data_IF_274701779141
#
_entry.id   IF_274701779141
#
_cell.length_a   1.000
_cell.length_b   1.000
_cell.length_c   1.000
_cell.angle_alpha   90.00
_cell.angle_beta   90.00
_cell.angle_gamma   90.00
#
_symmetry.space_group_name_H-M   'P 1'
#
loop_
_entity.id
_entity.type
_entity.pdbx_description
1 polymer ?
#
# COMPACT_ATOMS: atom_id res chain seq x y z
N UNK A 1 5.00 -7.33 5.68
CA UNK A 1 3.53 -6.52 5.18
C UNK A 1 2.67 -6.73 6.72
N UNK A 2 1.92 -8.37 6.85
CA UNK A 2 1.97 -8.37 8.17
C UNK A 2 2.26 -7.89 9.87
N UNK A 3 3.44 -7.77 10.12
CA UNK A 3 4.11 -8.06 11.13
C UNK A 3 4.07 -6.65 10.99
N UNK A 4 4.12 -5.15 10.38
CA UNK A 4 3.83 -3.93 10.47
C UNK A 4 2.58 -3.52 10.64
N UNK A 5 1.30 -4.13 10.21
CA UNK A 5 0.32 -4.46 10.19
C UNK A 5 -0.20 -4.38 12.04
N UNK A 6 0.24 -5.53 12.19
CA UNK A 6 0.04 -5.74 13.81
C UNK A 6 0.52 -4.62 14.42
N UNK A 7 1.40 -4.03 14.61
CA UNK A 7 2.35 -3.39 14.97
C UNK A 7 1.36 -1.88 14.85
N UNK A 8 1.04 -1.72 13.68
CA UNK A 8 0.40 -0.58 13.41
C UNK A 8 -0.68 -0.48 14.49
N UNK A 9 -1.26 -1.88 14.57
CA UNK A 9 -2.80 -1.69 14.99
C UNK A 9 -2.59 -1.80 16.62
N UNK A 10 -1.45 -2.38 17.42
CA UNK A 10 -1.16 -2.83 19.03
C UNK A 10 -1.03 -0.75 19.07
N UNK A 11 -0.30 -0.56 18.51
CA UNK A 11 0.57 1.01 18.82
C UNK A 11 -0.62 2.33 18.31
N UNK A 12 -1.69 1.63 17.95
CA UNK A 12 -3.16 2.05 17.89
C UNK A 12 -3.05 3.67 16.05
N UNK A 13 -2.05 2.88 15.50
CA UNK A 13 -1.82 4.19 14.57
C UNK A 13 -3.49 4.30 13.92
N UNK A 14 -3.17 5.50 12.78
CA UNK A 14 -4.43 5.70 12.36
C UNK A 14 -4.36 5.33 10.90
N UNK A 15 -2.81 5.76 10.26
CA UNK A 15 -2.39 5.64 8.64
C UNK A 15 -0.78 4.72 8.67
N UNK A 16 -1.14 4.26 7.70
CA UNK A 16 0.29 3.56 7.85
C UNK A 16 1.13 3.66 5.96
N UNK A 17 2.01 4.41 6.12
CA UNK A 17 2.56 4.70 4.44
C UNK A 17 3.22 3.57 4.23
N UNK A 18 2.58 2.74 3.15
CA UNK A 18 3.37 1.62 2.60
C UNK A 18 3.84 2.12 1.14
N UNK A 19 5.41 1.54 0.78
CA UNK A 19 6.20 2.12 -0.39
C UNK A 19 6.21 1.09 -1.49
N UNK A 20 5.86 0.61 -2.37
CA UNK A 20 6.01 -0.04 -3.47
C UNK A 20 7.19 0.15 -4.49
N UNK A 21 7.20 1.54 -4.65
CA UNK A 21 8.23 1.52 -6.01
C UNK A 21 7.43 2.28 -7.17
N UNK A 22 7.97 3.48 -7.69
CA UNK A 22 7.24 4.12 -8.63
C UNK A 22 7.18 3.61 -9.71
N UNK A 23 6.02 3.40 -10.73
CA UNK A 23 5.83 2.81 -12.68
C UNK A 23 6.66 3.32 -12.79
N UNK A 24 7.23 2.66 -14.00
CA UNK A 24 8.52 3.40 -15.09
C UNK A 24 7.35 4.00 -15.58
N UNK A 25 8.25 5.45 -16.24
CA UNK A 25 7.35 6.14 -17.17
C UNK A 25 7.51 5.49 -18.46
N UNK A 26 6.22 5.49 -19.19
CA UNK A 26 6.15 4.90 -20.38
C UNK A 26 6.87 5.35 -21.59
N UNK A 27 7.75 5.35 -21.39
CA UNK A 27 8.95 5.81 -22.39
C UNK A 27 9.08 4.63 -23.52
N UNK A 28 8.68 4.51 -25.11
CA UNK A 28 8.22 3.27 -25.63
C UNK A 28 9.44 2.67 -25.99
N UNK A 29 10.44 2.19 -25.03
CA UNK A 29 11.37 0.91 -25.27
C UNK A 29 11.58 -0.09 -23.99
N UNK A 30 10.47 -0.07 -23.49
CA UNK A 30 11.04 -1.16 -22.18
C UNK A 30 9.60 -2.33 -22.12
N UNK A 31 10.21 -3.27 -22.37
CA UNK A 31 9.09 -4.50 -23.03
C UNK A 31 9.11 -4.87 -21.47
N UNK A 32 7.47 -5.12 -21.31
CA UNK A 32 6.78 -5.80 -20.11
C UNK A 32 7.77 -5.82 -18.88
N UNK A 33 8.23 -4.91 -18.22
CA UNK A 33 8.94 -5.19 -16.99
C UNK A 33 8.52 -5.45 -15.80
N UNK A 34 8.35 -6.58 -15.24
CA UNK A 34 7.74 -6.98 -14.22
C UNK A 34 7.91 -6.20 -13.11
N UNK A 35 8.03 -5.03 -13.28
CA UNK A 35 7.96 -3.85 -11.86
C UNK A 35 6.37 -3.15 -12.20
N UNK A 36 5.69 -3.02 -11.24
CA UNK A 36 4.47 -2.76 -11.10
C UNK A 36 3.78 -4.29 -10.30
N UNK A 37 3.58 -5.12 -10.96
CA UNK A 37 3.13 -6.16 -10.19
C UNK A 37 2.87 -5.83 -8.20
N UNK A 38 3.78 -5.45 -7.47
CA UNK A 38 3.86 -5.10 -6.12
C UNK A 38 2.53 -4.32 -6.35
N UNK A 39 2.53 -3.13 -7.11
CA UNK A 39 1.26 -2.14 -7.00
C UNK A 39 0.31 -2.92 -7.15
N UNK A 40 -0.23 -3.78 -8.39
CA UNK A 40 -1.20 -4.61 -8.60
C UNK A 40 -1.69 -5.65 -7.66
N UNK A 41 -0.91 -6.69 -7.03
CA UNK A 41 -0.91 -7.72 -5.66
C UNK A 41 -1.31 -6.91 -4.98
N UNK A 42 -0.68 -5.39 -4.57
CA UNK A 42 -0.75 -5.07 -2.86
C UNK A 42 -2.21 -5.00 -2.72
N UNK A 43 -3.39 -4.28 -3.46
CA UNK A 43 -4.39 -4.00 -3.11
C UNK A 43 -5.35 -5.60 -2.77
N UNK A 44 -5.02 -6.57 -3.86
CA UNK A 44 -5.57 -7.84 -3.36
C UNK A 44 -4.91 -8.33 -2.15
N UNK A 45 -3.71 -8.21 -1.98
CA UNK A 45 -3.21 -8.89 -0.50
C UNK A 45 -3.78 -7.82 0.77
N UNK A 46 -3.81 -6.66 0.94
CA UNK A 46 -4.56 -5.65 1.24
C UNK A 46 -5.80 -6.38 2.40
N UNK A 47 -6.93 -6.48 0.80
CA UNK A 47 -8.02 -6.96 0.92
C UNK A 47 -8.68 -8.36 1.32
N UNK A 48 -7.29 -9.17 1.21
CA UNK A 48 -7.52 -10.70 1.39
C UNK A 48 -6.78 -11.18 2.34
N UNK A 49 -6.12 -9.74 2.93
CA UNK A 49 -5.26 -10.48 3.90
C UNK A 49 -5.70 -10.90 5.53
N UNK A 50 -5.05 -11.22 6.79
CA UNK A 50 -6.00 -11.83 7.88
C UNK A 50 -6.16 -10.04 8.44
N UNK A 51 -5.56 -9.12 8.26
CA UNK A 51 -5.64 -8.23 8.41
C UNK A 51 -6.80 -6.68 8.10
N UNK A 52 -7.25 -7.41 7.11
CA UNK A 52 -7.74 -6.46 5.67
C UNK A 52 -9.27 -5.82 6.89
N UNK A 53 -9.96 -6.83 7.71
CA UNK A 53 -11.12 -6.07 8.52
C UNK A 53 -10.86 -4.95 9.13
N UNK A 54 -9.25 -4.49 9.58
CA UNK A 54 -8.79 -3.62 10.22
C UNK A 54 -8.65 -2.40 9.21
N UNK A 55 -8.68 -2.69 7.80
CA UNK A 55 -8.53 -1.25 6.94
C UNK A 55 -9.73 -0.79 6.87
N UNK A 56 -9.76 0.22 6.96
CA UNK A 56 -11.10 1.27 6.10
C UNK A 56 -10.55 1.64 5.05
N UNK A 57 -9.69 2.14 4.68
CA UNK A 57 -9.86 2.42 3.20
C UNK A 57 -8.30 2.43 2.76
N UNK A 58 -7.87 2.11 1.42
CA UNK A 58 -6.79 2.37 0.63
C UNK A 58 -6.65 3.33 -0.37
N UNK A 59 -5.70 4.58 -0.41
CA UNK A 59 -5.06 5.60 -1.32
C UNK A 59 -3.99 5.71 -1.64
N UNK A 60 -4.07 6.47 -2.84
CA UNK A 60 -2.41 6.62 -3.39
C UNK A 60 -1.73 7.56 -2.51
N UNK A 61 -0.61 7.21 -1.78
CA UNK A 61 -0.07 8.83 -1.16
C UNK A 61 -0.02 9.74 -2.18
N UNK A 62 0.35 11.02 -1.23
CA UNK A 62 0.38 12.07 -1.83
C UNK A 62 2.14 12.21 -2.63
N UNK A 63 2.25 13.27 -3.33
CA UNK A 63 3.14 13.26 -3.89
C UNK A 63 4.68 13.31 -2.79
N UNK A 64 4.50 13.98 -2.37
CA UNK A 64 5.46 14.41 -1.27
C UNK A 64 5.68 13.17 -0.43
N UNK A 65 5.07 11.99 -0.33
CA UNK A 65 5.39 10.81 0.30
C UNK A 65 5.22 9.38 -0.62
N UNK A 66 5.59 9.41 -2.32
CA UNK A 66 6.42 8.56 -3.18
C UNK A 66 5.35 8.53 -4.34
N UNK A 67 3.96 9.69 -4.20
CA UNK A 67 2.73 9.62 -5.27
C UNK A 67 2.58 8.17 -5.65
N UNK A 68 2.39 7.88 -6.72
CA UNK A 68 1.68 6.31 -7.26
C UNK A 68 2.99 5.43 -6.84
N UNK A 69 4.13 5.87 -6.33
CA UNK A 69 4.89 4.66 -5.62
C UNK A 69 4.62 4.40 -4.59
N UNK A 70 3.70 4.70 -3.26
CA UNK A 70 3.26 4.92 -2.28
C UNK A 70 1.49 4.71 -2.08
N UNK A 71 1.55 4.10 -0.65
CA UNK A 71 0.26 4.40 -0.40
C UNK A 71 -0.35 4.18 0.43
N UNK A 72 -1.15 5.22 1.24
CA UNK A 72 -1.67 5.39 2.53
C UNK A 72 -2.99 4.09 2.44
N UNK A 73 -2.22 3.62 3.79
CA UNK A 73 -3.21 2.78 4.51
C UNK A 73 -3.98 2.87 5.69
N UNK A 74 -5.15 3.19 5.45
CA UNK A 74 -6.40 3.91 6.77
C UNK A 74 -6.60 2.73 7.56
N UNK A 75 -6.04 2.79 8.88
CA UNK A 75 -6.97 1.73 9.99
C UNK A 75 -8.28 2.26 10.27
N UNK A 76 -8.85 1.16 11.09
CA UNK A 76 -10.31 1.40 11.51
C UNK A 76 -9.93 1.84 12.59
N UNK A 77 -10.43 2.97 13.66
CA UNK A 77 -10.01 2.77 15.23
C UNK A 77 -11.06 1.86 15.95
N UNK A 78 -10.10 1.18 16.58
CA UNK A 78 -10.03 -0.34 17.74
C UNK A 78 -11.11 1.02 18.65
N UNK A 79 -11.99 0.71 19.26
CA UNK A 79 -13.09 0.50 20.06
C UNK A 79 -12.27 0.67 21.80
#
# INVERSE_FOLDING_TARGET
MNQAMASAVTNNARILLVVTGKPPKMTEKAGASRRGAIRGEIGHWLETGPHAHQIASVRIAHPRHGGDGALYVILRRKK
#
